data_IF_201295261863
#
_entry.id   IF_201295261863
#
_cell.length_a   1.000
_cell.length_b   1.000
_cell.length_c   1.000
_cell.angle_alpha   90.00
_cell.angle_beta   90.00
_cell.angle_gamma   90.00
#
_symmetry.space_group_name_H-M   'P 1'
#
loop_
_entity.id
_entity.type
_entity.pdbx_description
1 polymer ?
#
# COMPACT_ATOMS: atom_id res chain seq x y z
N UNK A 1 18.46 -12.17 -5.98
CA UNK A 1 19.46 -10.69 -5.49
C UNK A 1 20.72 -10.88 -6.21
N UNK A 2 21.18 -9.71 -5.75
CA UNK A 2 22.58 -9.44 -6.71
C UNK A 2 23.46 -8.81 -5.64
N UNK A 3 24.39 -9.37 -4.93
CA UNK A 3 25.61 -9.26 -4.13
C UNK A 3 25.18 -8.95 -3.04
N UNK A 4 23.95 -10.02 -2.37
CA UNK A 4 23.34 -9.76 -1.35
C UNK A 4 22.09 -8.97 -1.05
N UNK A 5 21.91 -8.20 -1.84
CA UNK A 5 21.01 -6.65 -1.88
C UNK A 5 19.45 -7.37 -2.96
N UNK A 6 18.36 -6.56 -2.03
CA UNK A 6 17.44 -6.84 -2.79
C UNK A 6 17.26 -5.79 -3.82
N UNK A 7 16.25 -5.45 -4.41
CA UNK A 7 15.43 -4.36 -4.93
C UNK A 7 14.45 -4.18 -4.25
N UNK A 8 14.12 -2.72 -3.74
CA UNK A 8 13.56 -2.91 -2.64
C UNK A 8 12.65 -1.55 -3.58
N UNK A 9 11.60 -1.33 -4.42
CA UNK A 9 11.22 -0.25 -4.97
C UNK A 9 10.31 0.53 -3.88
N UNK A 10 10.12 1.84 -3.93
CA UNK A 10 9.65 2.98 -3.43
C UNK A 10 9.01 3.94 -4.33
N UNK A 11 7.51 4.50 -4.21
CA UNK A 11 7.00 5.05 -5.22
C UNK A 11 7.75 6.94 -4.20
N UNK A 12 7.98 7.54 -5.70
CA UNK A 12 8.51 8.97 -5.90
C UNK A 12 8.16 9.85 -6.55
N UNK A 13 6.55 9.54 -5.91
CA UNK A 13 5.78 11.32 -6.74
C UNK A 13 4.91 11.25 -5.86
N UNK A 14 3.58 12.09 -6.10
CA UNK A 14 2.52 12.70 -5.23
C UNK A 14 1.60 11.10 -5.91
N UNK A 15 1.24 10.47 -3.81
CA UNK A 15 0.43 9.23 -3.53
C UNK A 15 1.54 8.03 -3.08
N UNK A 16 2.61 8.22 -3.40
CA UNK A 16 4.15 7.85 -2.91
C UNK A 16 3.89 6.53 -3.21
N UNK A 17 3.88 4.97 -2.96
CA UNK A 17 3.76 3.91 -3.41
C UNK A 17 2.58 3.20 -4.20
N UNK A 18 1.54 4.12 -4.04
CA UNK A 18 0.24 3.64 -3.84
C UNK A 18 -0.14 3.81 -5.44
N UNK A 19 0.88 4.86 -6.20
CA UNK A 19 0.78 4.88 -7.74
C UNK A 19 1.51 4.23 -7.94
N UNK A 20 2.24 3.35 -7.85
CA UNK A 20 2.64 2.32 -8.43
C UNK A 20 3.05 0.89 -8.03
N UNK A 21 1.96 0.41 -6.75
CA UNK A 21 1.49 -0.46 -6.09
C UNK A 21 0.68 -1.66 -7.08
N UNK A 22 0.46 -3.11 -6.59
CA UNK A 22 0.05 -4.28 -7.55
C UNK A 22 -1.79 -3.11 -7.64
N UNK A 23 -1.94 -2.53 -6.88
CA UNK A 23 -3.78 -2.33 -6.50
C UNK A 23 -4.39 -2.46 -5.94
N UNK A 24 -4.18 -4.03 -5.41
CA UNK A 24 -4.67 -4.52 -4.50
C UNK A 24 -5.14 -4.06 -3.54
N UNK A 25 -6.23 -4.08 -2.74
CA UNK A 25 -6.84 -3.61 -1.71
C UNK A 25 -7.16 -4.49 -0.62
N UNK A 26 -6.94 -4.65 0.08
CA UNK A 26 -6.91 -5.80 1.46
C UNK A 26 -7.03 -5.01 2.97
N UNK A 27 -8.05 -5.24 3.75
CA UNK A 27 -8.30 -5.15 4.79
C UNK A 27 -7.18 -5.58 6.33
N UNK A 28 -7.06 -6.76 5.56
CA UNK A 28 -5.99 -7.40 6.49
C UNK A 28 -7.00 -8.98 7.39
N UNK A 29 -6.42 -9.22 8.50
CA UNK A 29 -6.82 -10.73 9.25
C UNK A 29 -6.99 -9.78 11.01
N UNK A 30 -8.01 -10.37 11.37
CA UNK A 30 -8.96 -9.57 12.61
C UNK A 30 -7.94 -10.13 13.79
N UNK A 31 -7.51 -11.01 13.81
CA UNK A 31 -6.24 -11.40 14.82
C UNK A 31 -4.94 -10.49 14.31
N UNK A 32 -4.96 -10.13 13.33
CA UNK A 32 -3.53 -9.17 13.41
C UNK A 32 -4.08 -7.92 14.13
N UNK A 33 -5.25 -6.80 13.58
CA UNK A 33 -5.66 -5.70 14.72
C UNK A 33 -5.63 -5.98 15.79
N UNK A 34 -6.27 -7.21 16.77
CA UNK A 34 -6.36 -7.73 17.51
C UNK A 34 -4.88 -7.62 18.61
N UNK A 35 -4.31 -8.65 18.09
CA UNK A 35 -2.89 -7.99 18.15
C UNK A 35 -2.15 -7.04 18.85
N UNK A 36 -2.48 -5.72 18.05
CA UNK A 36 -1.81 -4.84 17.89
C UNK A 36 -2.33 -4.03 19.06
N UNK A 37 -4.17 -4.54 19.83
CA UNK A 37 -4.58 -4.00 20.44
C UNK A 37 -3.70 -4.18 21.88
N UNK A 38 -3.21 -5.43 21.37
CA UNK A 38 -2.93 -6.50 22.92
C UNK A 38 -1.51 -5.59 23.20
N UNK A 39 -0.95 -4.99 22.23
CA UNK A 39 0.84 -4.62 21.77
C UNK A 39 0.30 -3.15 22.57
N UNK A 40 -0.79 -2.42 23.47
CA UNK A 40 -1.07 -1.63 23.55
C UNK A 40 -2.00 -0.23 23.04
N UNK A 41 -2.00 -0.57 21.69
CA UNK A 41 -2.72 0.48 20.64
C UNK A 41 -4.30 0.52 20.92
N UNK A 42 -4.58 0.05 22.18
CA UNK A 42 -5.76 0.33 22.40
C UNK A 42 -7.20 0.71 21.78
N UNK A 43 -6.96 1.55 20.63
CA UNK A 43 -7.80 2.30 19.55
C UNK A 43 -7.24 1.55 18.12
N UNK A 44 -6.91 0.38 18.21
CA UNK A 44 -6.46 0.03 16.68
C UNK A 44 -7.28 -1.72 16.99
N UNK A 45 -8.20 -1.83 17.07
CA UNK A 45 -8.91 -3.12 17.51
C UNK A 45 -9.56 -3.46 16.23
N UNK A 46 -9.80 -4.62 15.56
CA UNK A 46 -10.76 -5.24 14.25
C UNK A 46 -12.14 -4.34 13.91
N UNK A 47 -13.02 -3.91 14.76
CA UNK A 47 -13.84 -2.72 14.90
C UNK A 47 -13.69 -1.48 14.54
N UNK A 48 -12.65 -1.21 15.23
CA UNK A 48 -12.64 0.33 14.87
C UNK A 48 -11.68 0.38 13.39
N UNK A 49 -10.98 -0.46 12.75
CA UNK A 49 -10.07 -0.57 12.19
C UNK A 49 -10.95 -1.03 10.90
N UNK A 50 -11.85 -2.13 11.01
CA UNK A 50 -13.04 -1.68 9.87
C UNK A 50 -13.93 -1.03 9.71
N UNK A 51 -14.27 -0.22 10.72
CA UNK A 51 -15.23 1.55 10.47
C UNK A 51 -14.43 2.24 9.61
N UNK A 52 -13.11 2.74 10.19
CA UNK A 52 -12.32 3.26 9.16
C UNK A 52 -12.30 3.00 7.74
N UNK A 53 -11.66 1.53 7.66
CA UNK A 53 -12.36 1.14 6.16
C UNK A 53 -13.37 1.39 5.54
N UNK A 54 -14.49 0.82 5.69
CA UNK A 54 -15.91 1.44 5.58
C UNK A 54 -16.11 2.74 5.47
N UNK A 55 -15.29 3.66 6.65
CA UNK A 55 -15.62 5.19 6.01
C UNK A 55 -14.62 5.42 5.28
N UNK A 56 -13.73 4.95 4.11
CA UNK A 56 -12.82 5.39 3.59
C UNK A 56 -12.88 5.14 2.14
N UNK A 57 -14.30 4.30 1.71
CA UNK A 57 -14.46 3.42 0.63
C UNK A 57 -15.64 4.53 0.13
N UNK A 58 -15.61 4.76 -1.07
CA UNK A 58 -17.08 5.27 -1.79
C UNK A 58 -18.18 4.53 -1.72
N UNK A 59 -19.30 5.15 -1.52
CA UNK A 59 -20.45 4.58 -1.69
C UNK A 59 -20.77 4.33 -3.01
N UNK A 60 -21.33 3.04 -3.00
CA UNK A 60 -22.03 2.67 -4.61
C UNK A 60 -23.21 3.23 -4.43
N UNK A 61 -23.88 3.06 -5.72
CA UNK A 61 -24.80 3.42 -6.21
C UNK A 61 -26.29 3.11 -5.38
N UNK A 62 -26.27 2.28 -4.44
CA UNK A 62 -27.37 1.34 -4.09
C UNK A 62 -27.00 1.65 -2.47
N UNK A 63 -26.17 2.26 -1.90
CA UNK A 63 -26.21 2.41 -0.43
C UNK A 63 -26.87 3.88 -0.03
N UNK A 64 -27.53 3.43 0.97
CA UNK A 64 -28.61 4.74 1.55
C UNK A 64 -27.44 5.42 2.44
N UNK A 65 -27.56 6.19 2.03
CA UNK A 65 -25.84 7.31 2.71
C UNK A 65 -26.70 7.85 4.05
N UNK A 66 -26.43 7.25 4.66
CA UNK A 66 -26.54 7.77 6.67
C UNK A 66 -24.72 7.67 7.05
N UNK A 67 -23.93 6.90 6.46
CA UNK A 67 -22.89 6.88 6.93
C UNK A 67 -22.10 7.74 6.19
N UNK A 68 -20.45 8.59 6.44
CA UNK A 68 -19.68 9.26 5.85
C UNK A 68 -19.34 8.43 4.86
N UNK A 69 -19.41 8.66 3.38
CA UNK A 69 -18.88 8.22 2.62
C UNK A 69 -17.36 8.80 1.69
N UNK A 70 -16.35 7.90 2.13
CA UNK A 70 -14.67 8.47 1.60
C UNK A 70 -14.79 8.16 -0.12
N UNK A 71 -13.70 8.30 -0.16
CA UNK A 71 -13.44 8.50 -1.56
C UNK A 71 -12.39 7.22 -2.57
N UNK A 72 -12.00 6.18 -1.59
CA UNK A 72 -11.55 5.44 -2.11
C UNK A 72 -12.67 4.38 -2.86
N UNK A 73 -12.19 3.61 -4.29
CA UNK A 73 -12.78 3.22 -5.08
C UNK A 73 -12.32 1.93 -5.21
N UNK A 74 -13.14 0.95 -4.90
CA UNK A 74 -12.83 -0.76 -4.91
C UNK A 74 -13.75 -0.89 -6.19
N UNK A 75 -12.98 -2.06 -7.45
CA UNK A 75 -13.47 -2.46 -7.97
C UNK A 75 -12.94 -4.09 -8.41
N UNK A 76 -13.03 -4.57 -9.35
CA UNK A 76 -12.19 -5.83 -9.65
C UNK A 76 -11.33 -5.56 -11.32
N UNK A 77 -10.55 -5.84 -11.53
CA UNK A 77 -9.43 -5.96 -13.14
C UNK A 77 -10.37 -6.68 -13.96
N UNK A 78 -10.32 -6.14 -15.03
CA UNK A 78 -10.53 -6.58 -16.15
C UNK A 78 -9.79 -8.21 -16.49
N UNK A 79 -11.55 -8.92 -16.84
CA UNK A 79 -11.33 -10.23 -16.66
C UNK A 79 -10.52 -10.60 -17.93
N UNK A 80 -9.51 -11.35 -18.13
CA UNK A 80 -8.72 -11.91 -19.43
C UNK A 80 -9.16 -13.54 -19.71
N UNK A 81 -10.21 -13.99 -20.66
CA UNK A 81 -10.22 -15.01 -21.09
C UNK A 81 -9.54 -16.74 -20.98
N UNK A 82 -8.16 -15.75 -20.96
CA UNK A 82 -6.78 -16.79 -20.68
C UNK A 82 -6.90 -16.46 -19.22
N UNK A 83 -7.06 -15.94 -18.57
CA UNK A 83 -6.63 -15.92 -17.03
C UNK A 83 -7.68 -16.54 -16.32
N UNK A 84 -9.09 -16.48 -16.98
CA UNK A 84 -10.02 -17.42 -16.30
C UNK A 84 -9.57 -19.28 -16.30
N UNK A 85 -8.95 -19.66 -17.37
CA UNK A 85 -9.03 -20.94 -17.63
C UNK A 85 -7.57 -21.80 -16.73
N UNK A 86 -6.44 -20.79 -16.13
CA UNK A 86 -5.56 -20.93 -15.17
C UNK A 86 -6.48 -20.91 -13.96
N UNK A 87 -6.93 -19.80 -13.70
CA UNK A 87 -7.89 -19.52 -12.54
C UNK A 87 -8.32 -20.85 -12.01
N UNK A 88 -9.48 -20.97 -12.87
CA UNK A 88 -10.33 -22.17 -12.80
C UNK A 88 -9.51 -23.94 -12.43
N UNK A 89 -8.43 -23.94 -13.50
CA UNK A 89 -7.88 -24.94 -12.85
C UNK A 89 -6.87 -24.69 -11.70
N UNK A 90 -6.52 -23.44 -10.96
CA UNK A 90 -6.16 -23.92 -9.55
C UNK A 90 -7.48 -23.85 -8.55
N UNK A 91 -8.74 -23.21 -8.87
CA UNK A 91 -9.62 -23.10 -7.97
C UNK A 91 -10.49 -24.95 -7.96
N UNK A 92 -10.40 -25.24 -9.00
CA UNK A 92 -10.58 -27.25 -9.43
C UNK A 92 -9.43 -28.31 -8.44
N UNK A 93 -8.24 -27.58 -8.25
CA UNK A 93 -7.02 -28.33 -7.66
C UNK A 93 -7.59 -28.14 -6.14
N UNK A 94 -7.69 -26.46 -6.20
CA UNK A 94 -7.82 -26.42 -4.50
C UNK A 94 -9.27 -26.64 -3.72
N UNK A 95 -9.84 -27.12 -4.30
CA UNK A 95 -11.14 -27.95 -4.52
C UNK A 95 -11.14 -29.17 -3.64
N UNK A 96 -10.28 -29.85 -4.72
CA UNK A 96 -9.86 -31.55 -4.52
C UNK A 96 -9.11 -31.38 -3.63
N UNK A 97 -8.25 -30.36 -2.73
CA UNK A 97 -7.69 -30.27 -1.50
C UNK A 97 -8.97 -29.63 -0.17
N UNK A 98 -9.97 -29.56 -0.46
CA UNK A 98 -11.19 -29.22 0.00
C UNK A 98 -10.59 -28.12 0.98
N UNK A 99 -10.04 -26.85 -0.07
CA UNK A 99 -9.68 -25.69 0.61
C UNK A 99 -11.00 -24.22 -0.09
N UNK A 100 -11.39 -23.68 0.83
CA UNK A 100 -12.64 -23.12 0.65
C UNK A 100 -12.04 -21.80 -0.69
N UNK A 101 -13.21 -21.74 -1.61
CA UNK A 101 -13.45 -20.57 -2.58
C UNK A 101 -13.98 -19.64 -1.60
N UNK A 102 -13.22 -18.23 -1.60
CA UNK A 102 -13.80 -16.97 -1.23
C UNK A 102 -14.13 -16.16 -2.05
N UNK A 103 -15.41 -16.12 -1.93
CA UNK A 103 -16.05 -15.00 -3.16
C UNK A 103 -16.01 -13.66 -2.57
N UNK A 104 -15.74 -13.32 -1.30
CA UNK A 104 -15.30 -12.12 -0.71
C UNK A 104 -14.78 -11.40 -0.01
N UNK A 105 -13.78 -10.66 0.41
CA UNK A 105 -12.75 -9.83 1.15
C UNK A 105 -12.99 -8.97 1.81
N UNK A 106 -14.44 -8.49 1.91
CA UNK A 106 -14.45 -7.15 2.53
C UNK A 106 -14.24 -7.42 4.42
N UNK A 107 -14.23 -8.56 4.82
CA UNK A 107 -14.73 -9.21 6.01
C UNK A 107 -13.28 -9.31 6.49
N UNK A 108 -12.20 -9.24 5.80
CA UNK A 108 -11.07 -9.90 5.86
C UNK A 108 -10.41 -11.42 5.32
N UNK A 109 -9.07 -10.97 5.35
CA UNK A 109 -8.54 -12.66 5.07
C UNK A 109 -8.77 -13.76 5.66
N UNK A 110 -9.20 -15.00 5.28
CA UNK A 110 -9.14 -15.94 5.73
C UNK A 110 -8.59 -17.15 4.14
N UNK A 111 -8.03 -18.31 5.12
CA UNK A 111 -7.63 -19.63 4.44
C UNK A 111 -8.44 -20.41 3.02
N UNK A 112 -7.80 -19.89 2.05
CA UNK A 112 -8.83 -20.38 1.13
C UNK A 112 -8.29 -19.37 -0.71
N UNK A 113 -9.12 -19.29 -1.62
CA UNK A 113 -8.91 -19.10 -2.80
C UNK A 113 -9.61 -18.42 -3.24
N UNK A 114 -9.39 -17.20 -4.20
CA UNK A 114 -10.55 -16.25 -4.37
C UNK A 114 -9.99 -15.48 -6.08
N UNK A 115 -11.09 -15.31 -6.69
CA UNK A 115 -11.07 -14.56 -8.18
C UNK A 115 -11.54 -13.33 -8.05
N UNK A 116 -12.67 -13.19 -6.68
CA UNK A 116 -13.02 -11.87 -6.50
C UNK A 116 -11.54 -10.62 -6.12
N UNK A 117 -10.58 -10.39 -6.71
CA UNK A 117 -9.65 -9.91 -6.13
C UNK A 117 -9.75 -8.03 -5.94
N UNK A 118 -10.31 -7.25 -4.86
CA UNK A 118 -10.78 -5.78 -4.85
C UNK A 118 -9.51 -4.75 -5.37
N UNK A 119 -9.69 -4.52 -5.92
CA UNK A 119 -8.56 -3.28 -6.18
C UNK A 119 -9.02 -1.66 -6.23
N UNK A 120 -8.04 -0.74 -6.14
CA UNK A 120 -8.11 0.45 -6.14
C UNK A 120 -7.94 1.42 -7.38
N UNK A 121 -9.02 0.37 -8.30
CA UNK A 121 -9.29 1.06 -9.75
C UNK A 121 -10.69 1.29 -9.90
N UNK A 122 -10.64 2.00 -11.25
CA UNK A 122 -12.06 2.68 -11.94
C UNK A 122 -11.80 2.73 -13.06
N UNK A 123 -12.63 1.77 -14.22
CA UNK A 123 -13.13 1.80 -15.23
C UNK A 123 -11.44 1.44 -15.96
N UNK A 124 -10.79 0.16 -15.67
CA UNK A 124 -9.59 0.09 -15.87
C UNK A 124 -8.41 0.70 -15.11
N UNK A 125 -8.13 2.37 -14.48
CA UNK A 125 -7.16 3.00 -14.34
C UNK A 125 -7.16 2.48 -13.01
N UNK A 126 -5.93 2.54 -12.36
CA UNK A 126 -5.55 3.28 -10.90
C UNK A 126 -6.20 4.47 -10.34
N UNK A 127 -6.77 4.11 -9.23
CA UNK A 127 -7.05 5.04 -8.25
C UNK A 127 -6.19 5.49 -7.53
N UNK A 128 -4.89 6.13 -7.59
CA UNK A 128 -3.83 5.61 -6.20
C UNK A 128 -4.81 7.27 -5.09
N UNK A 129 -3.83 7.39 -4.26
CA UNK A 129 -4.28 8.21 -3.03
C UNK A 129 -3.87 10.02 -3.39
N UNK A 130 -3.12 10.26 -4.49
CA UNK A 130 -3.07 11.17 -4.68
C UNK A 130 -4.49 11.76 -5.66
N UNK A 131 -4.89 10.65 -6.30
CA UNK A 131 -5.89 10.51 -7.60
C UNK A 131 -7.21 10.82 -6.91
N UNK A 132 -7.29 9.91 -5.61
CA UNK A 132 -8.74 9.70 -4.59
C UNK A 132 -8.98 10.65 -3.82
N UNK A 133 -7.93 10.89 -2.71
CA UNK A 133 -7.92 12.38 -1.63
C UNK A 133 -7.40 13.37 -2.74
N UNK A 134 -5.80 13.69 -2.81
CA UNK A 134 -5.54 15.01 -3.32
C UNK A 134 -6.20 15.49 -4.49
N UNK A 135 -6.06 14.78 -5.99
CA UNK A 135 -6.47 15.11 -6.77
C UNK A 135 -8.24 15.98 -6.79
N UNK A 136 -8.98 14.98 -6.06
CA UNK A 136 -10.51 16.00 -6.35
C UNK A 136 -10.53 17.01 -5.42
N UNK A 137 -9.44 17.32 -4.00
CA UNK A 137 -9.16 18.73 -3.29
C UNK A 137 -8.68 20.03 -4.00
N UNK A 138 -7.77 19.39 -4.52
CA UNK A 138 -6.33 20.57 -4.62
C UNK A 138 -7.01 21.99 -5.52
N UNK A 139 -7.84 21.26 -6.25
CA UNK A 139 -8.53 22.66 -7.21
C UNK A 139 -9.40 23.97 -6.26
N UNK A 140 -9.98 22.84 -5.10
CA UNK A 140 -11.36 23.84 -4.84
C UNK A 140 -10.99 24.12 -3.21
N UNK A 141 -10.15 23.93 -2.38
CA UNK A 141 -9.63 24.43 -1.07
C UNK A 141 -8.52 24.86 -0.86
N UNK A 142 -8.93 26.10 -0.80
CA UNK A 142 -7.78 27.00 -0.24
C UNK A 142 -6.56 27.21 0.28
N UNK A 143 -6.87 26.34 1.47
CA UNK A 143 -6.37 26.65 3.20
C UNK A 143 -5.39 25.33 2.65
N UNK A 144 -5.33 24.13 1.90
CA UNK A 144 -4.36 23.29 1.65
C UNK A 144 -3.40 23.96 0.16
N UNK A 145 -1.91 23.39 0.76
CA UNK A 145 -0.89 23.71 -0.28
C UNK A 145 -0.12 22.50 -0.49
N UNK A 146 0.19 22.56 -2.26
CA UNK A 146 1.25 21.20 -2.28
C UNK A 146 2.39 21.65 -2.66
N UNK A 147 3.15 21.39 -2.24
CA UNK A 147 5.26 21.88 -2.61
C UNK A 147 5.35 20.46 -3.45
N UNK A 148 5.46 20.58 -4.59
CA UNK A 148 6.25 19.46 -5.17
C UNK A 148 7.88 19.43 -4.99
N UNK A 149 8.62 18.47 -5.32
CA UNK A 149 10.01 18.36 -5.37
C UNK A 149 10.86 19.13 -3.93
N UNK A 150 9.69 18.95 -3.38
CA UNK A 150 10.19 19.47 -1.62
C UNK A 150 10.83 18.15 -0.99
N UNK A 151 12.55 18.06 -0.92
CA UNK A 151 12.29 16.81 -0.37
C UNK A 151 12.08 17.54 1.69
N UNK A 152 11.81 17.22 2.39
CA UNK A 152 11.98 17.16 3.75
C UNK A 152 13.32 16.76 4.27
N UNK A 153 14.31 17.00 4.97
CA UNK A 153 16.25 16.85 5.27
C UNK A 153 16.04 16.96 7.01
N UNK A 154 15.00 17.82 7.71
CA UNK A 154 14.94 17.70 9.15
C UNK A 154 13.63 17.94 9.27
N UNK A 155 13.01 17.99 10.77
CA UNK A 155 12.37 18.27 11.50
C UNK A 155 12.82 19.32 12.44
N UNK A 156 12.40 20.50 12.28
CA UNK A 156 12.78 21.80 13.73
C UNK A 156 12.03 21.71 14.95
N UNK A 157 12.79 21.91 15.85
CA UNK A 157 12.29 21.26 17.52
C UNK A 157 12.46 23.37 18.09
N UNK A 158 11.60 23.60 18.66
CA UNK A 158 11.71 24.38 19.98
C UNK A 158 13.17 24.28 20.62
N UNK A 159 13.43 25.61 21.32
CA UNK A 159 14.65 25.52 21.88
C UNK A 159 14.56 24.51 23.31
N UNK A 160 13.60 24.19 23.82
CA UNK A 160 13.67 23.45 24.87
C UNK A 160 13.63 21.83 24.30
N UNK A 161 13.63 21.41 22.90
CA UNK A 161 13.29 20.64 22.01
C UNK A 161 11.61 19.93 22.67
N UNK A 162 11.10 20.13 23.10
CA UNK A 162 9.59 19.95 23.70
C UNK A 162 8.84 19.55 22.78
N UNK A 163 8.34 20.48 21.62
CA UNK A 163 7.68 20.44 20.23
C UNK A 163 8.34 20.62 18.89
N UNK A 164 7.91 19.71 18.20
CA UNK A 164 8.24 20.11 16.50
C UNK A 164 7.41 21.40 16.21
N UNK A 165 8.11 22.05 15.67
CA UNK A 165 7.93 23.92 15.05
C UNK A 165 7.79 23.72 13.43
N UNK A 166 8.05 23.16 13.05
CA UNK A 166 8.14 23.34 11.73
C UNK A 166 9.43 21.98 10.78
N UNK A 167 9.71 22.05 9.61
CA UNK A 167 10.69 21.55 8.90
C UNK A 167 11.65 22.26 7.75
N UNK A 168 12.75 21.52 8.06
CA UNK A 168 13.37 22.17 6.84
C UNK A 168 13.51 20.98 5.38
N UNK A 169 13.42 21.75 4.03
CA UNK A 169 13.51 20.92 2.75
C UNK A 169 14.50 21.64 1.96
N UNK A 170 14.92 21.11 1.01
CA UNK A 170 15.33 21.32 -0.20
C UNK A 170 14.46 21.10 -1.20
N UNK A 171 14.22 22.45 -1.54
CA UNK A 171 13.11 22.46 -3.40
C UNK A 171 14.02 22.58 -4.59
N UNK A 172 13.28 21.55 -5.72
CA UNK A 172 14.20 20.99 -6.86
C UNK A 172 15.23 20.66 -6.59
N UNK A 173 16.05 20.37 -5.58
CA UNK A 173 17.30 19.94 -5.74
C UNK A 173 18.28 20.79 -5.28
N UNK A 174 17.97 22.24 -5.09
CA UNK A 174 18.91 23.50 -5.25
C UNK A 174 18.70 24.12 -4.40
N UNK A 175 17.35 24.71 -3.76
CA UNK A 175 17.04 25.92 -2.87
C UNK A 175 16.32 24.96 -0.98
N UNK A 176 17.62 24.95 0.08
CA UNK A 176 16.82 24.57 1.29
C UNK A 176 16.24 26.06 1.75
N UNK A 177 15.21 25.47 2.28
CA UNK A 177 13.86 26.74 2.87
C UNK A 177 13.44 25.95 4.01
N UNK A 178 13.11 26.44 5.12
CA UNK A 178 12.75 26.32 6.10
C UNK A 178 10.49 26.23 5.95
N UNK A 179 9.77 25.99 6.64
CA UNK A 179 8.09 26.14 6.99
C UNK A 179 7.69 25.67 8.45
N UNK A 180 7.63 26.55 9.07
CA UNK A 180 6.69 26.84 10.59
C UNK A 180 5.45 25.94 10.37
N UNK A 181 5.51 25.11 11.53
CA UNK A 181 4.04 24.72 12.09
C UNK A 181 3.44 25.29 13.25
N UNK A 182 2.44 25.91 13.00
CA UNK A 182 1.91 25.87 14.26
C UNK A 182 0.98 25.23 15.12
N UNK A 183 0.76 23.99 14.61
CA UNK A 183 -0.29 23.30 15.67
C UNK A 183 0.85 21.93 15.36
N UNK A 184 1.07 21.20 14.43
CA UNK A 184 1.57 19.52 14.38
C UNK A 184 2.34 19.22 13.02
N UNK A 185 3.35 18.71 13.15
CA UNK A 185 4.42 18.20 11.61
C UNK A 185 3.92 16.67 11.77
N UNK A 186 3.00 16.35 10.82
CA UNK A 186 2.74 14.75 10.39
C UNK A 186 4.31 14.55 9.33
N UNK A 187 4.55 13.24 9.93
CA UNK A 187 5.21 12.62 9.49
C UNK A 187 4.78 11.24 8.53
N UNK A 188 4.90 11.35 7.08
CA UNK A 188 3.99 10.38 6.53
C UNK A 188 5.10 9.95 5.21
N UNK A 189 6.19 9.62 5.45
CA UNK A 189 7.44 9.56 4.45
C UNK A 189 7.57 7.77 4.68
N UNK A 190 6.59 7.25 5.07
CA UNK A 190 6.27 5.52 4.73
C UNK A 190 7.68 5.23 5.87
N UNK A 191 7.42 3.68 5.22
CA UNK A 191 8.25 2.48 6.34
C UNK A 191 10.26 3.05 6.11
N UNK A 192 10.50 3.45 5.18
CA UNK A 192 11.62 3.80 5.06
C UNK A 192 12.30 4.81 5.61
N UNK A 193 11.62 6.14 4.88
CA UNK A 193 12.29 7.01 4.87
C UNK A 193 11.79 7.93 5.98
N UNK A 194 10.43 7.70 6.72
CA UNK A 194 9.91 8.04 7.95
C UNK A 194 11.20 7.97 9.33
N UNK A 195 11.74 6.82 9.60
CA UNK A 195 12.87 6.06 10.31
C UNK A 195 14.14 7.36 9.88
N UNK A 196 14.02 7.48 8.74
CA UNK A 196 15.30 8.08 8.44
C UNK A 196 15.44 9.54 8.90
N UNK A 197 13.85 9.99 8.69
CA UNK A 197 13.99 11.79 8.83
C UNK A 197 14.29 11.90 9.95
N UNK A 198 13.16 10.64 11.30
CA UNK A 198 13.86 10.80 12.60
C UNK A 198 14.98 10.84 13.19
N UNK A 199 15.81 10.31 12.65
CA UNK A 199 16.96 10.09 12.45
C UNK A 199 17.68 10.98 12.34
N UNK A 200 17.79 11.51 10.93
CA UNK A 200 18.67 12.45 10.68
C UNK A 200 18.11 14.45 12.13
N UNK A 201 16.47 14.41 12.15
CA UNK A 201 16.26 14.91 13.08
C UNK A 201 16.46 15.37 14.93
N UNK A 202 17.77 13.83 15.44
CA UNK A 202 18.16 13.76 16.56
C UNK A 202 17.18 12.67 16.76
N UNK A 203 16.10 12.34 16.43
CA UNK A 203 15.44 10.96 16.90
C UNK A 203 15.64 9.70 16.89
N UNK A 204 15.85 9.14 17.45
CA UNK A 204 16.81 7.68 17.67
C UNK A 204 17.80 7.35 18.66
N UNK A 205 17.72 5.85 18.18
CA UNK A 205 19.08 5.54 19.17
C UNK A 205 20.89 6.22 19.92
N UNK A 206 20.79 6.09 21.11
CA UNK A 206 22.14 7.20 21.47
C UNK A 206 23.18 7.29 20.80
N UNK A 207 23.81 5.78 20.57
CA UNK A 207 24.95 5.79 20.24
C UNK A 207 24.67 5.47 18.69
N UNK A 208 24.07 5.28 18.13
CA UNK A 208 23.71 5.61 16.63
C UNK A 208 23.88 7.00 15.94
N UNK A 209 22.68 7.87 16.74
CA UNK A 209 22.88 9.21 16.48
C UNK A 209 24.71 9.45 16.91
N UNK A 210 24.96 9.27 17.86
CA UNK A 210 26.38 10.30 18.46
C UNK A 210 27.53 9.40 17.10
N UNK A 211 27.32 8.21 16.74
CA UNK A 211 28.47 7.87 15.54
C UNK A 211 28.42 8.51 14.31
N UNK A 212 27.32 8.82 14.01
CA UNK A 212 26.98 9.99 13.13
C UNK A 212 27.13 11.45 13.07
N UNK A 213 27.30 11.83 14.59
CA UNK A 213 27.79 12.99 14.42
C UNK A 213 26.35 14.42 14.73
N UNK A 214 25.16 13.18 14.87
CA UNK A 214 23.86 14.02 15.13
C UNK A 214 23.52 14.11 16.76
N UNK A 215 23.02 15.61 16.71
CA UNK A 215 22.90 16.21 18.19
C UNK A 215 21.39 15.82 18.52
N UNK A 216 21.12 14.52 19.44
CA UNK A 216 20.04 14.03 20.39
C UNK A 216 19.64 14.73 20.62
N UNK A 217 17.69 14.54 19.84
CA UNK A 217 16.68 15.68 21.02
C UNK A 217 15.72 13.72 21.71
N UNK A 218 15.76 13.00 21.36
CA UNK A 218 15.12 11.83 22.13
C UNK A 218 15.59 10.61 21.63
N UNK A 219 16.35 9.41 23.05
CA UNK A 219 16.59 8.38 22.80
C UNK A 219 15.06 7.49 22.81
N UNK A 220 15.02 6.54 21.00
CA UNK A 220 14.33 6.07 21.02
C UNK A 220 14.46 5.05 19.54
N UNK A 221 13.84 3.36 19.69
CA UNK A 221 14.61 2.63 19.33
C UNK A 221 14.00 2.54 17.87
N UNK A 222 14.15 4.43 17.11
CA UNK A 222 13.45 4.49 15.74
C UNK A 222 14.73 3.85 14.70
N UNK A 223 14.35 2.92 14.11
CA UNK A 223 14.80 2.09 12.41
C UNK A 223 14.21 0.46 12.88
N UNK A 224 14.26 0.82 13.62
CA UNK A 224 14.00 -1.43 14.64
C UNK A 224 12.66 -1.80 14.24
N UNK A 225 11.92 -2.93 14.31
CA UNK A 225 11.44 -3.61 14.06
C UNK A 225 10.41 -3.79 12.61
N UNK A 226 11.98 -3.33 11.70
CA UNK A 226 11.31 -3.67 10.23
C UNK A 226 10.97 -4.99 9.60
N UNK A 227 9.17 -5.11 9.58
CA UNK A 227 8.74 -6.42 9.13
C UNK A 227 8.38 -5.98 7.03
N UNK A 228 8.94 -7.33 6.57
CA UNK A 228 8.04 -7.37 5.30
C UNK A 228 7.83 -8.53 4.98
N UNK A 229 7.19 -8.54 3.66
CA UNK A 229 6.86 -10.09 3.28
C UNK A 229 7.52 -10.46 2.39
N UNK A 230 8.40 -11.63 2.87
CA UNK A 230 9.08 -12.37 1.82
C UNK A 230 8.16 -12.85 0.33
N UNK A 231 9.49 -12.84 -0.32
CA UNK A 231 8.04 -13.32 -2.25
C UNK A 231 9.26 -13.94 -2.17
N UNK A 232 8.86 -14.96 -3.12
CA UNK A 232 9.70 -15.67 -3.85
C UNK A 232 8.48 -16.65 -5.22
N UNK A 233 9.00 -15.62 -6.52
CA UNK A 233 8.27 -16.54 -7.53
C UNK A 233 8.47 -17.64 -7.83
N UNK A 234 7.52 -18.23 -8.42
CA UNK A 234 7.49 -19.95 -9.09
C UNK A 234 7.23 -19.33 -10.54
N UNK A 235 8.01 -19.77 -11.29
CA UNK A 235 7.77 -19.97 -12.81
C UNK A 235 7.46 -21.62 -13.35
N UNK A 236 6.11 -21.84 -13.38
CA UNK A 236 6.08 -22.91 -13.81
C UNK A 236 5.71 -23.40 -15.70
N UNK A 237 6.12 -24.35 -16.12
CA UNK A 237 5.77 -24.61 -17.89
C UNK A 237 4.91 -25.60 -17.76
N UNK A 238 3.96 -25.51 -18.26
CA UNK A 238 2.78 -26.11 -19.02
C UNK A 238 2.97 -27.06 -20.08
N UNK A 239 2.53 -28.61 -19.81
CA UNK A 239 2.68 -29.82 -20.74
C UNK A 239 1.86 -29.61 -22.00
N UNK A 240 1.12 -28.41 -21.96
CA UNK A 240 -0.28 -27.79 -23.11
C UNK A 240 0.26 -26.65 -23.32
N UNK A 241 -0.75 -26.33 -24.56
CA UNK A 241 -0.27 -24.66 -25.02
C UNK A 241 -1.30 -24.17 -23.69
N UNK A 242 -1.52 -23.52 -23.55
CA UNK A 242 -2.41 -22.57 -22.80
C UNK A 242 -2.40 -21.02 -23.33
N UNK A 243 -3.82 -20.59 -24.23
CA UNK A 243 -3.93 -19.67 -24.71
C UNK A 243 -3.13 -18.12 -23.35
N UNK A 244 -2.37 -17.12 -24.03
CA UNK A 244 -1.85 -16.19 -23.50
C UNK A 244 -2.29 -14.96 -23.94
N UNK A 245 -2.52 -13.99 -22.79
CA UNK A 245 -3.62 -12.67 -23.40
C UNK A 245 -2.63 -12.16 -24.19
N UNK A 246 -2.72 -11.37 -24.88
CA UNK A 246 -2.24 -10.18 -25.87
C UNK A 246 -1.20 -9.64 -25.31
N UNK A 247 -0.16 -9.71 -26.25
CA UNK A 247 0.70 -8.80 -25.63
C UNK A 247 0.48 -7.15 -25.08
N UNK A 248 0.87 -6.38 -24.10
CA UNK A 248 0.49 -5.17 -23.25
C UNK A 248 1.12 -4.41 -24.87
N UNK A 249 2.09 -4.26 -25.40
CA UNK A 249 2.51 -3.59 -26.65
C UNK A 249 2.04 -3.80 -27.65
N UNK A 250 1.37 -4.60 -27.89
CA UNK A 250 0.08 -4.82 -29.29
C UNK A 250 -0.97 -3.55 -29.44
N UNK A 251 -0.59 -3.14 -30.71
CA UNK A 251 -1.19 -2.11 -31.44
C UNK A 251 -2.78 -1.68 -30.47
N UNK A 252 -3.47 -3.02 -30.83
CA UNK A 252 -5.09 -3.70 -30.47
C UNK A 252 -5.04 -3.57 -28.89
N UNK A 253 -4.43 -3.65 -28.35
CA UNK A 253 -4.21 -3.68 -27.05
C UNK A 253 -4.18 -2.35 -26.43
N UNK A 254 -3.30 -1.62 -26.94
CA UNK A 254 -3.05 -0.04 -26.42
C UNK A 254 -4.65 0.71 -27.17
N UNK A 255 -4.65 0.14 -28.59
CA UNK A 255 -6.02 0.80 -28.89
C UNK A 255 -7.31 0.70 -28.09
N UNK A 256 -7.52 -0.20 -27.16
CA UNK A 256 -8.61 -1.18 -26.93
C UNK A 256 -8.74 -0.25 -25.44
N UNK A 257 -7.40 -0.12 -24.17
CA UNK A 257 -7.10 0.61 -22.97
C UNK A 257 -7.37 2.07 -23.39
N UNK A 258 -6.86 2.74 -25.06
CA UNK A 258 -7.25 4.06 -24.57
C UNK A 258 -8.51 4.56 -24.89
N UNK A 259 -9.78 3.39 -26.03
CA UNK A 259 -10.94 3.85 -26.04
C UNK A 259 -11.97 3.32 -25.23
N UNK A 260 -11.57 2.08 -24.47
CA UNK A 260 -12.54 1.27 -24.06
C UNK A 260 -12.13 1.39 -22.45
N UNK A 261 -10.69 1.59 -22.45
CA UNK A 261 -10.00 1.07 -20.71
C UNK A 261 -10.46 -0.52 -20.34
N UNK A 262 -10.10 -1.70 -21.18
CA UNK A 262 -10.42 -2.63 -21.31
C UNK A 262 -8.62 -3.38 -21.94
N UNK A 263 -8.73 -4.91 -21.68
CA UNK A 263 -7.94 -5.86 -22.66
C UNK A 263 -6.53 -5.37 -21.61
N UNK A 264 -5.23 -6.61 -21.90
CA UNK A 264 -4.28 -6.48 -20.84
C UNK A 264 -3.78 -5.39 -20.38
N UNK A 265 -3.78 -4.01 -20.55
CA UNK A 265 -3.61 -3.05 -20.28
C UNK A 265 -4.17 -2.46 -18.57
N UNK A 266 -5.76 -3.37 -18.83
CA UNK A 266 -6.60 -3.16 -17.67
C UNK A 266 -6.63 -4.06 -16.65
N UNK A 267 -6.25 -4.92 -17.12
CA UNK A 267 -5.93 -6.74 -16.35
C UNK A 267 -5.06 -6.83 -15.46
N UNK A 268 -5.02 -7.29 -14.16
CA UNK A 268 -4.01 -8.02 -13.45
C UNK A 268 -4.05 -9.12 -13.00
N UNK A 269 -3.54 -9.98 -11.34
CA UNK A 269 -3.34 -10.93 -10.91
C UNK A 269 -5.70 -11.68 -11.15
N UNK A 270 -5.14 -12.48 -11.77
CA UNK A 270 -6.50 -13.43 -11.34
C UNK A 270 -6.91 -14.34 -10.93
N UNK A 271 -5.99 -14.45 -10.10
CA UNK A 271 -6.18 -15.63 -8.82
C UNK A 271 -5.25 -14.75 -7.55
N UNK A 272 -6.05 -15.27 -6.34
CA UNK A 272 -5.21 -15.04 -4.91
C UNK A 272 -5.54 -15.99 -4.21
N UNK A 273 -4.42 -16.82 -3.11
CA UNK A 273 -4.52 -17.79 -2.26
C UNK A 273 -4.01 -17.08 -0.58
N UNK A 274 -4.44 -17.42 0.04
CA UNK A 274 -4.00 -17.36 1.43
C UNK A 274 -3.99 -19.02 1.64
N UNK A 275 -3.09 -19.66 2.04
CA UNK A 275 -2.54 -20.68 2.76
C UNK A 275 -1.95 -21.09 3.90
N UNK A 276 -2.02 -21.71 4.77
CA UNK A 276 -1.39 -22.00 6.04
C UNK A 276 0.00 -23.32 5.36
N UNK A 277 1.03 -22.40 5.27
CA UNK A 277 2.11 -23.72 4.91
C UNK A 277 2.21 -24.58 6.43
N UNK A 278 1.92 -25.59 6.30
CA UNK A 278 2.21 -26.06 8.14
C UNK A 278 3.51 -26.87 8.05
N UNK A 279 4.61 -25.84 8.13
CA UNK A 279 5.85 -26.09 7.95
C UNK A 279 7.03 -26.46 9.48
N UNK A 280 6.30 -26.39 10.82
CA UNK A 280 6.22 -26.31 11.61
C UNK A 280 5.86 -28.00 12.31
N UNK A 281 5.38 -28.85 11.17
CA UNK A 281 5.28 -30.11 11.87
C UNK A 281 5.69 -31.17 11.12
N UNK A 282 7.22 -30.82 10.08
CA UNK A 282 7.71 -31.36 9.53
C UNK A 282 9.62 -31.67 10.20
N UNK A 283 9.11 -31.53 11.31
CA UNK A 283 10.47 -32.45 12.41
C UNK A 283 9.93 -33.60 13.21
N UNK A 284 10.09 -35.11 12.14
CA UNK A 284 10.33 -36.44 12.51
C UNK A 284 11.25 -36.23 13.24
#
# INVERSE_FOLDING_TARGET
MQQRRCYWPRGKMIGGSSSMSGSIFLLGNKEDFDRWRLLGCDKWSWEEMKFLYEKALKATQHEVVDKPVGTVVLNQFDHLEEHSELAQLVLNASSELGLRYISDLSDGTIVGYTDAIPANIEKGRRMSVAKTYLGQISRTRPNLHVIKRAMVTKILFSSDNSRAVGVEFILRNHHRLKVAAMSEVLVAAGAINSPKLLLQSGIGPSEHLKALGIKQIADLPVGNNLHDHGMLPLILKFGREINLPRSMDEPQSVADYFLRQTGPLAASISIMGFININASSSRQ
#
